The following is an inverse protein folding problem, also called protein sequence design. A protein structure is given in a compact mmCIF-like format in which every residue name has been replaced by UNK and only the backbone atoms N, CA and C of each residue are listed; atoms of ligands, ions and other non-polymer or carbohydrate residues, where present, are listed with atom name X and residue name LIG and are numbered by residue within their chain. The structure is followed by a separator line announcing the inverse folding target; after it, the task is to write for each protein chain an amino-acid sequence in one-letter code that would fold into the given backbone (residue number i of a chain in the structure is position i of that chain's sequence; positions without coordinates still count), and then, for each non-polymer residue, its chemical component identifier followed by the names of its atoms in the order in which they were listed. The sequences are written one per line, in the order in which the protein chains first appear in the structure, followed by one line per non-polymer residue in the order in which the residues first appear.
data_IF_989201017314
#
_entry.id   IF_989201017314
#
_cell.length_a   1.000
_cell.length_b   1.000
_cell.length_c   1.000
_cell.angle_alpha   90.00
_cell.angle_beta   90.00
_cell.angle_gamma   90.00
#
_symmetry.space_group_name_H-M   'P 1'
#
loop_
_entity.id
_entity.type
_entity.pdbx_description
1 polymer ?
#
# COMPACT_ATOMS: atom_id res chain seq x y z
N UNK A 1 -50.99 16.22 22.26
CA UNK A 1 -50.34 15.65 20.69
C UNK A 1 -49.35 14.86 21.30
N UNK A 2 -49.06 13.86 20.53
CA UNK A 2 -48.01 12.48 21.09
C UNK A 2 -46.69 13.58 20.71
N UNK A 3 -45.49 13.28 21.18
CA UNK A 3 -44.35 13.66 20.92
C UNK A 3 -44.06 12.97 19.41
N UNK A 4 -42.74 13.43 18.95
CA UNK A 4 -42.22 12.93 17.82
C UNK A 4 -40.32 13.15 17.50
N UNK A 5 -40.16 11.88 16.95
CA UNK A 5 -38.81 11.61 16.87
C UNK A 5 -38.00 12.29 16.02
N UNK A 6 -36.82 12.22 16.32
CA UNK A 6 -35.50 12.82 15.06
C UNK A 6 -35.62 11.44 14.31
N UNK A 7 -35.30 11.65 12.83
CA UNK A 7 -35.05 10.58 11.87
C UNK A 7 -33.85 10.19 11.82
N UNK A 8 -33.42 10.65 12.09
CA UNK A 8 -31.75 9.54 12.41
C UNK A 8 -31.00 9.34 13.33
N UNK A 9 -32.03 9.93 14.45
CA UNK A 9 -31.19 9.50 16.10
C UNK A 9 -32.41 8.71 16.90
N UNK A 10 -33.67 9.06 16.89
CA UNK A 10 -34.69 8.40 17.50
C UNK A 10 -35.06 9.38 18.77
N UNK A 11 -34.12 10.68 18.64
CA UNK A 11 -33.93 11.53 19.91
C UNK A 11 -35.63 11.88 19.98
N UNK A 12 -36.21 11.90 21.03
CA UNK A 12 -37.48 12.48 21.50
C UNK A 12 -37.72 14.06 20.97
N UNK A 13 -38.79 14.41 20.28
CA UNK A 13 -39.03 15.93 20.47
C UNK A 13 -39.98 15.99 21.06
N UNK A 14 -40.39 16.26 22.73
CA UNK A 14 -41.26 16.18 23.57
C UNK A 14 -41.93 17.84 23.08
N UNK A 15 -43.56 17.56 23.26
CA UNK A 15 -44.49 18.57 22.95
C UNK A 15 -44.87 19.04 23.65
N UNK A 16 -44.86 20.80 23.74
CA UNK A 16 -45.29 21.81 25.26
C UNK A 16 -46.80 20.96 25.54
N UNK A 17 -46.41 20.74 26.90
CA UNK A 17 -47.54 20.47 27.80
C UNK A 17 -47.45 18.94 28.12
N UNK A 18 -46.73 17.83 27.57
CA UNK A 18 -46.51 16.68 27.33
C UNK A 18 -45.77 16.19 28.26
N UNK A 19 -45.54 15.40 28.85
CA UNK A 19 -44.79 14.40 29.84
C UNK A 19 -44.61 14.83 31.03
N UNK A 20 -46.05 15.63 31.91
CA UNK A 20 -46.10 16.12 33.19
C UNK A 20 -45.78 15.16 34.37
N UNK A 21 -44.24 15.17 34.81
CA UNK A 21 -43.43 14.06 35.68
C UNK A 21 -42.99 13.11 35.40
N UNK A 22 -42.76 13.01 33.65
CA UNK A 22 -41.52 12.10 33.25
C UNK A 22 -40.46 13.18 32.05
N UNK A 23 -40.85 14.27 32.24
CA UNK A 23 -40.39 15.19 31.08
C UNK A 23 -38.57 14.88 31.48
N UNK A 24 -38.21 14.46 32.84
CA UNK A 24 -36.40 14.56 33.16
C UNK A 24 -36.32 13.19 32.45
N UNK A 25 -36.72 12.45 32.91
CA UNK A 25 -36.37 10.69 32.67
C UNK A 25 -36.46 10.87 30.71
N UNK A 26 -36.95 11.44 30.19
CA UNK A 26 -36.97 11.41 28.29
C UNK A 26 -35.54 12.48 28.09
N UNK A 27 -35.37 13.72 28.28
CA UNK A 27 -34.42 14.60 28.91
C UNK A 27 -33.37 13.39 28.78
N UNK A 28 -33.03 12.75 29.77
CA UNK A 28 -31.82 12.15 30.38
C UNK A 28 -31.47 11.28 29.22
N UNK A 29 -32.49 10.31 28.65
CA UNK A 29 -32.70 9.27 27.66
C UNK A 29 -31.78 9.89 26.64
N UNK A 30 -32.77 11.10 26.03
CA UNK A 30 -32.20 11.87 24.54
C UNK A 30 -30.61 12.29 24.95
N UNK A 31 -29.99 12.73 25.84
CA UNK A 31 -28.75 13.21 26.22
C UNK A 31 -28.02 11.63 26.83
N UNK A 32 -28.47 10.94 27.03
CA UNK A 32 -27.54 9.39 26.46
C UNK A 32 -27.49 8.82 25.12
N UNK A 33 -28.65 9.02 24.40
CA UNK A 33 -28.39 8.83 23.32
C UNK A 33 -27.78 9.82 22.41
N UNK A 34 -27.11 11.24 22.49
CA UNK A 34 -26.43 12.40 21.73
C UNK A 34 -25.27 11.59 23.06
N UNK A 35 -24.98 11.05 23.53
CA UNK A 35 -23.26 10.82 24.01
C UNK A 35 -22.55 9.69 23.12
N UNK A 36 -23.97 8.71 23.13
CA UNK A 36 -23.22 7.60 22.29
C UNK A 36 -23.00 7.44 20.95
N UNK A 37 -23.93 8.89 20.57
CA UNK A 37 -23.61 8.80 18.81
C UNK A 37 -22.18 10.04 19.12
N UNK A 38 -21.84 10.52 20.05
CA UNK A 38 -20.93 11.26 19.51
C UNK A 38 -19.73 10.52 20.15
N UNK A 39 -19.68 10.10 21.14
CA UNK A 39 -18.33 9.13 21.70
C UNK A 39 -18.64 7.93 22.25
N UNK A 40 -19.70 7.45 21.59
CA UNK A 40 -20.26 5.85 22.06
C UNK A 40 -19.13 4.89 21.48
N UNK A 41 -18.80 3.71 22.11
CA UNK A 41 -18.10 2.70 21.66
C UNK A 41 -19.13 1.56 21.86
N UNK A 42 -19.88 0.49 20.34
CA UNK A 42 -20.49 -0.43 21.09
C UNK A 42 -19.83 -1.47 20.30
N UNK A 43 -19.56 -2.97 21.63
CA UNK A 43 -19.18 -3.78 20.57
C UNK A 43 -21.01 -4.90 20.48
N UNK A 44 -20.90 -4.97 18.94
CA UNK A 44 -22.12 -5.90 18.88
C UNK A 44 -21.87 -7.21 18.60
N UNK A 45 -22.58 -8.02 19.51
CA UNK A 45 -22.02 -9.64 19.20
C UNK A 45 -22.58 -9.83 18.33
N UNK A 46 -22.34 -10.88 16.84
CA UNK A 46 -22.81 -11.04 15.56
C UNK A 46 -22.52 -13.08 16.04
N UNK A 47 -23.73 -13.37 15.53
CA UNK A 47 -24.16 -14.95 15.87
C UNK A 47 -24.97 -14.92 13.90
N UNK A 48 -24.89 -16.11 13.97
CA UNK A 48 -25.54 -16.70 12.69
C UNK A 48 -24.91 -16.00 11.10
N UNK A 49 -26.29 -15.57 10.19
CA UNK A 49 -25.72 -14.92 8.91
C UNK A 49 -26.39 -13.39 8.68
N UNK A 50 -27.32 -13.12 9.73
CA UNK A 50 -28.06 -11.75 10.09
C UNK A 50 -27.80 -11.18 11.41
N UNK A 51 -27.65 -9.73 11.36
CA UNK A 51 -28.43 -8.85 12.44
C UNK A 51 -28.33 -7.65 12.12
N UNK A 52 -29.61 -6.85 12.48
CA UNK A 52 -30.18 -5.78 12.21
C UNK A 52 -29.84 -4.62 13.30
N UNK A 53 -28.78 -3.53 12.91
CA UNK A 53 -28.64 -2.90 13.52
C UNK A 53 -29.54 -1.60 13.71
N UNK A 54 -30.04 -1.36 15.26
CA UNK A 54 -31.90 -0.39 15.03
C UNK A 54 -31.42 0.88 16.05
N UNK A 55 -31.76 1.83 15.13
CA UNK A 55 -32.54 3.37 15.70
C UNK A 55 -33.23 3.65 16.26
N UNK A 56 -33.96 2.94 17.70
CA UNK A 56 -34.95 2.63 18.21
C UNK A 56 -35.94 3.99 18.91
N UNK A 57 -37.37 4.86 18.35
CA UNK A 57 -37.26 6.18 18.60
C UNK A 57 -37.34 5.93 20.49
N UNK A 58 -36.58 6.85 20.81
CA UNK A 58 -36.87 7.41 21.96
C UNK A 58 -36.33 6.20 23.08
N UNK A 59 -35.54 5.57 22.65
CA UNK A 59 -34.59 4.61 23.42
C UNK A 59 -33.35 3.89 23.03
N UNK A 60 -32.28 3.73 24.37
CA UNK A 60 -31.15 3.00 23.19
C UNK A 60 -30.79 1.93 22.78
N UNK A 61 -30.17 2.23 21.98
CA UNK A 61 -30.13 0.89 20.75
C UNK A 61 -28.78 0.77 20.45
N UNK A 62 -28.64 -0.13 19.44
CA UNK A 62 -27.32 -0.36 18.84
C UNK A 62 -27.10 0.50 17.70
N UNK A 63 -27.53 0.73 17.39
CA UNK A 63 -27.38 1.63 15.95
C UNK A 63 -27.11 2.75 16.02
N UNK A 64 -27.30 3.24 17.59
CA UNK A 64 -26.52 4.64 17.82
C UNK A 64 -25.03 4.91 18.29
N UNK A 65 -24.30 4.03 18.06
CA UNK A 65 -23.29 3.87 18.52
C UNK A 65 -22.32 4.90 17.39
N UNK A 66 -21.46 5.63 17.92
CA UNK A 66 -20.32 6.04 17.00
C UNK A 66 -19.52 5.16 16.40
N UNK A 67 -19.18 4.37 17.46
CA UNK A 67 -18.05 3.55 16.45
C UNK A 67 -18.75 2.20 17.35
N UNK A 68 -18.85 1.38 16.07
CA UNK A 68 -19.04 -0.50 16.09
C UNK A 68 -18.09 -1.31 16.04
N UNK A 69 -17.69 -2.11 17.10
CA UNK A 69 -17.31 -3.29 17.22
C UNK A 69 -17.46 -4.90 16.85
N UNK A 70 -17.60 -4.97 15.79
CA UNK A 70 -18.43 -6.34 16.11
C UNK A 70 -17.43 -7.66 16.19
N UNK A 71 -17.95 -8.22 17.01
CA UNK A 71 -17.37 -9.86 17.74
C UNK A 71 -18.31 -10.70 17.87
N UNK A 72 -17.90 -11.76 18.23
CA UNK A 72 -18.95 -13.25 18.39
C UNK A 72 -18.40 -13.74 17.25
N UNK A 73 -18.39 -14.82 17.03
CA UNK A 73 -18.40 -16.29 16.34
C UNK A 73 -19.45 -16.49 15.01
N UNK A 74 -20.32 -15.58 14.34
CA UNK A 74 -21.20 -15.57 13.03
C UNK A 74 -20.45 -16.84 12.37
N UNK A 75 -21.34 -17.90 11.67
CA UNK A 75 -20.82 -19.06 11.39
C UNK A 75 -21.09 -19.04 9.56
N UNK A 76 -20.79 -17.78 9.21
CA UNK A 76 -20.29 -17.41 8.12
C UNK A 76 -20.21 -15.88 7.97
N UNK A 77 -20.43 -15.17 6.71
CA UNK A 77 -20.21 -13.84 6.37
C UNK A 77 -21.74 -13.28 6.79
N UNK A 78 -21.72 -12.47 7.60
CA UNK A 78 -22.57 -12.05 8.46
C UNK A 78 -23.50 -10.31 7.36
N UNK A 79 -24.49 -10.16 7.56
CA UNK A 79 -25.25 -9.31 6.79
C UNK A 79 -25.57 -8.33 7.82
N UNK A 80 -25.20 -7.36 7.95
CA UNK A 80 -25.79 -5.97 9.61
C UNK A 80 -26.65 -4.87 8.32
N UNK A 81 -27.96 -4.90 9.09
CA UNK A 81 -28.71 -4.42 8.45
C UNK A 81 -28.93 -3.07 9.10
N UNK A 82 -28.80 -2.12 8.87
CA UNK A 82 -29.10 -0.60 9.57
C UNK A 82 -30.53 -0.09 9.16
N UNK A 83 -31.40 -0.15 10.53
CA UNK A 83 -32.63 -0.06 10.49
C UNK A 83 -32.58 1.51 11.40
N UNK A 84 -33.78 2.34 11.18
CA UNK A 84 -34.57 2.48 9.63
C UNK A 84 -33.60 2.73 8.26
N UNK A 85 -34.07 2.22 7.58
CA UNK A 85 -33.71 2.52 6.20
C UNK A 85 -33.71 4.55 5.32
N UNK A 86 -34.02 5.19 6.23
CA UNK A 86 -34.46 6.36 5.70
C UNK A 86 -33.25 7.45 7.17
N UNK A 87 -32.92 6.59 8.10
CA UNK A 87 -31.58 7.37 9.19
C UNK A 87 -30.49 7.53 8.55
N UNK A 88 -29.82 8.86 8.40
CA UNK A 88 -28.56 9.04 8.24
C UNK A 88 -27.68 8.58 9.36
N UNK A 89 -26.48 7.81 8.67
CA UNK A 89 -25.59 7.88 10.36
C UNK A 89 -23.99 7.89 9.49
N UNK A 90 -22.95 8.48 10.27
CA UNK A 90 -21.57 8.15 9.81
C UNK A 90 -20.90 6.85 11.12
N UNK A 91 -20.68 5.89 10.16
CA UNK A 91 -19.91 5.20 11.85
C UNK A 91 -18.38 4.43 11.27
N UNK A 92 -17.83 4.47 12.27
CA UNK A 92 -16.42 3.94 12.65
C UNK A 92 -16.53 2.39 12.55
N UNK A 93 -16.38 1.58 11.85
CA UNK A 93 -16.48 0.36 11.77
C UNK A 93 -15.05 -0.66 12.05
N UNK A 94 -15.46 -1.52 13.28
CA UNK A 94 -13.96 -2.41 13.66
C UNK A 94 -14.90 -4.08 13.13
N UNK A 95 -14.30 -4.63 12.57
CA UNK A 95 -14.56 -5.93 12.49
C UNK A 95 -13.57 -6.96 13.49
N UNK A 96 -14.10 -7.66 14.15
CA UNK A 96 -13.06 -8.88 15.30
C UNK A 96 -13.98 -9.98 15.30
N UNK A 97 -14.71 -10.40 14.61
CA UNK A 97 -15.80 -11.33 14.46
C UNK A 97 -15.64 -12.78 13.69
N UNK A 98 -14.11 -12.76 13.64
CA UNK A 98 -13.87 -14.04 12.75
C UNK A 98 -14.30 -14.09 11.61
N UNK A 99 -15.02 -13.36 10.83
CA UNK A 99 -15.90 -13.63 9.38
C UNK A 99 -16.01 -12.13 8.96
N UNK A 100 -16.03 -11.91 7.45
CA UNK A 100 -16.78 -10.69 6.91
C UNK A 100 -17.98 -10.72 7.38
N UNK A 101 -17.93 -9.13 7.39
CA UNK A 101 -18.91 -8.32 7.72
C UNK A 101 -19.40 -7.29 6.52
N UNK A 102 -21.31 -7.61 6.11
CA UNK A 102 -21.56 -6.66 5.03
C UNK A 102 -22.32 -5.72 5.75
N UNK A 103 -22.12 -4.58 5.49
CA UNK A 103 -23.05 -3.93 6.18
C UNK A 103 -23.65 -3.04 4.92
N UNK A 104 -25.27 -2.87 5.06
CA UNK A 104 -26.39 -2.38 4.19
C UNK A 104 -27.40 -1.99 4.89
N UNK A 105 -28.30 -1.06 4.11
CA UNK A 105 -29.42 -0.34 4.77
C UNK A 105 -30.91 -0.06 3.90
N UNK A 106 -30.62 -0.75 2.60
CA UNK A 106 -31.65 -0.61 1.51
C UNK A 106 -31.01 -1.36 0.06
N UNK A 107 -31.97 -1.46 -0.20
CA UNK A 107 -30.97 -1.84 -2.09
C UNK A 107 -29.84 -1.13 -2.71
N UNK A 108 -29.23 -0.25 -2.05
CA UNK A 108 -27.90 0.23 -2.51
C UNK A 108 -26.69 -0.01 -2.66
N UNK A 109 -25.80 0.25 -2.09
CA UNK A 109 -24.47 0.03 -2.49
C UNK A 109 -24.35 -0.76 -0.68
N UNK A 110 -23.92 -1.73 -0.77
CA UNK A 110 -23.41 -2.36 0.34
C UNK A 110 -21.23 -2.30 0.78
N UNK A 111 -21.25 -2.42 1.85
CA UNK A 111 -19.62 -2.02 2.25
C UNK A 111 -19.49 -3.51 3.18
N UNK A 112 -18.75 -4.34 2.93
CA UNK A 112 -17.45 -5.76 3.28
C UNK A 112 -17.38 -4.94 4.18
N UNK A 113 -16.72 -5.31 5.61
CA UNK A 113 -15.84 -4.85 6.00
C UNK A 113 -14.73 -6.69 6.74
N UNK A 114 -13.86 -7.09 6.00
CA UNK A 114 -13.29 -8.44 6.18
C UNK A 114 -12.91 -8.40 7.54
N UNK A 115 -12.42 -9.24 8.38
CA UNK A 115 -12.19 -9.73 9.67
C UNK A 115 -10.35 -9.08 9.93
N UNK A 116 -10.49 -8.26 10.92
CA UNK A 116 -9.55 -7.78 11.39
C UNK A 116 -9.39 -6.19 10.88
N UNK A 117 -10.57 -5.58 9.76
CA UNK A 117 -10.15 -4.58 9.06
C UNK A 117 -10.85 -3.76 10.17
N UNK A 118 -10.89 -2.19 10.13
CA UNK A 118 -11.51 -1.23 10.37
C UNK A 118 -12.27 -0.21 9.07
N UNK A 119 -12.92 0.56 8.88
CA UNK A 119 -13.56 1.49 7.99
C UNK A 119 -14.54 2.22 8.24
N UNK A 120 -14.29 3.23 7.70
CA UNK A 120 -15.26 4.38 8.17
C UNK A 120 -16.16 4.42 6.57
N UNK A 121 -17.48 4.08 7.32
CA UNK A 121 -18.44 4.00 6.55
C UNK A 121 -19.66 5.39 6.61
N UNK A 122 -20.53 5.52 5.87
CA UNK A 122 -21.79 6.33 6.11
C UNK A 122 -22.98 5.64 5.51
N UNK A 123 -24.01 6.07 6.46
CA UNK A 123 -25.64 5.49 5.43
C UNK A 123 -26.53 6.49 4.94
N UNK A 124 -26.74 6.54 3.89
CA UNK A 124 -27.32 7.83 3.69
C UNK A 124 -28.77 8.52 3.59
N UNK A 125 -29.72 7.35 3.86
CA UNK A 125 -30.80 7.31 4.30
C UNK A 125 -31.96 7.44 3.59
N UNK A 126 -31.70 7.12 2.23
CA UNK A 126 -32.42 7.27 1.22
C UNK A 126 -33.34 6.34 0.99
N UNK A 127 -33.94 6.09 2.07
CA UNK A 127 -35.32 5.03 2.24
C UNK A 127 -34.88 3.42 1.53
N UNK A 128 -35.94 3.29 0.25
CA UNK A 128 -35.55 1.84 -0.18
C UNK A 128 -34.64 1.36 -1.09
N UNK A 129 -34.04 2.85 -1.15
CA UNK A 129 -32.81 2.56 -2.48
C UNK A 129 -31.46 2.86 -1.32
N UNK A 130 -31.62 3.36 -0.14
CA UNK A 130 -30.37 3.35 0.85
C UNK A 130 -29.48 2.72 0.44
N UNK A 131 -27.87 3.01 0.52
CA UNK A 131 -26.69 2.68 0.38
C UNK A 131 -25.67 2.84 1.77
N UNK A 132 -24.96 1.93 2.01
CA UNK A 132 -23.84 2.15 2.95
C UNK A 132 -22.41 2.74 1.92
N UNK A 133 -21.59 3.44 2.19
CA UNK A 133 -20.77 4.13 1.42
C UNK A 133 -19.25 4.28 2.01
N UNK A 134 -18.39 3.34 1.41
CA UNK A 134 -16.99 3.06 2.43
C UNK A 134 -16.03 4.41 1.81
N UNK A 135 -15.96 5.76 3.59
CA UNK A 135 -15.20 6.28 2.79
C UNK A 135 -13.48 6.31 2.93
N UNK A 136 -13.16 5.19 3.84
CA UNK A 136 -11.79 4.27 3.62
C UNK A 136 -10.99 4.16 2.23
N UNK A 137 -11.83 4.41 1.06
CA UNK A 137 -11.57 3.51 0.01
C UNK A 137 -11.24 5.02 -0.87
N UNK A 138 -11.67 6.25 -0.56
CA UNK A 138 -11.27 7.28 -1.16
C UNK A 138 -10.28 8.62 -0.58
N UNK A 139 -9.78 7.62 0.44
CA UNK A 139 -8.54 8.67 1.27
C UNK A 139 -7.11 8.34 0.23
N UNK A 140 -7.32 9.37 -0.64
CA UNK A 140 -5.64 9.72 -1.14
C UNK A 140 -5.01 10.63 -0.59
N UNK A 141 -3.78 10.30 0.16
CA UNK A 141 -2.73 11.08 0.39
C UNK A 141 -2.43 11.57 -0.82
N UNK A 142 -2.03 13.09 -0.84
CA UNK A 142 -1.54 14.23 -1.69
C UNK A 142 0.03 13.84 -1.76
N UNK A 143 0.33 13.46 -0.35
CA UNK A 143 2.03 13.26 -0.42
C UNK A 143 2.22 12.01 1.14
N UNK A 144 3.03 11.48 1.67
CA UNK A 144 3.22 10.24 2.55
C UNK A 144 4.78 10.45 2.72
N UNK A 145 4.76 11.08 3.96
CA UNK A 145 6.47 10.92 4.75
C UNK A 145 6.52 9.94 5.34
N UNK A 146 7.45 9.13 4.70
CA UNK A 146 7.86 7.88 5.53
C UNK A 146 9.59 7.77 6.04
N UNK A 147 9.36 8.37 7.42
CA UNK A 147 11.03 8.43 7.77
C UNK A 147 11.09 7.50 8.46
N UNK A 148 10.49 6.09 7.95
CA UNK A 148 11.31 4.80 8.53
C UNK A 148 10.47 3.88 8.88
N UNK A 149 10.99 2.50 8.16
CA UNK A 149 10.19 0.97 8.28
C UNK A 149 10.36 0.63 7.16
N UNK A 150 9.48 -0.72 6.55
CA UNK A 150 9.47 -0.99 5.04
C UNK A 150 7.77 -1.00 4.77
N UNK A 151 8.47 -0.21 3.31
CA UNK A 151 6.69 -0.29 2.67
C UNK A 151 6.68 -1.71 1.25
N UNK A 152 5.21 -2.34 1.58
CA UNK A 152 5.21 -3.73 1.97
C UNK A 152 3.84 -3.26 0.67
N UNK A 153 3.84 -4.37 -0.33
CA UNK A 153 2.23 -3.89 -1.32
C UNK A 153 2.43 -2.71 -2.26
N UNK A 154 3.60 -2.07 -2.28
CA UNK A 154 3.82 -1.18 -3.91
C UNK A 154 3.97 -2.14 -4.85
N UNK A 155 2.95 -2.15 -6.12
CA UNK A 155 3.38 -2.43 -7.49
C UNK A 155 4.36 -1.80 -7.87
N UNK A 156 5.23 -1.79 -8.63
CA UNK A 156 6.48 -1.53 -9.25
C UNK A 156 6.75 0.45 -9.26
N UNK A 157 7.47 1.01 -8.70
CA UNK A 157 7.63 2.13 -8.48
C UNK A 157 8.04 2.54 -9.72
N UNK A 158 7.83 3.69 -10.72
CA UNK A 158 8.49 4.01 -12.19
C UNK A 158 9.71 4.40 -11.79
N UNK A 159 10.43 4.11 -12.77
CA UNK A 159 12.02 4.79 -13.21
C UNK A 159 12.08 6.06 -12.93
N UNK A 160 10.95 6.99 -13.27
CA UNK A 160 10.82 8.17 -13.25
C UNK A 160 10.78 8.77 -11.86
N UNK A 161 10.10 8.12 -10.70
CA UNK A 161 10.08 8.45 -9.18
C UNK A 161 10.96 7.61 -8.50
N UNK A 162 12.23 7.30 -9.55
CA UNK A 162 12.88 6.51 -8.25
C UNK A 162 13.05 5.48 -8.22
N UNK A 163 12.22 4.13 -8.45
CA UNK A 163 12.13 3.04 -8.45
C UNK A 163 12.65 2.45 -9.55
N UNK A 164 12.47 0.86 -10.22
CA UNK A 164 12.92 0.32 -10.65
C UNK A 164 11.74 0.12 -11.83
N UNK A 165 10.81 0.41 -11.37
CA UNK A 165 9.53 -0.07 -12.49
C UNK A 165 9.44 -1.68 -12.46
N UNK A 166 9.71 -2.38 -11.58
CA UNK A 166 9.93 -3.63 -11.87
C UNK A 166 9.66 -4.77 -10.72
N UNK A 167 9.26 -6.03 -10.98
CA UNK A 167 8.98 -6.43 -9.47
C UNK A 167 10.36 -7.94 -9.71
N UNK A 168 11.25 -7.71 -10.69
CA UNK A 168 12.34 -8.70 -10.79
C UNK A 168 13.80 -8.12 -11.25
N UNK A 169 14.54 -9.25 -10.75
CA UNK A 169 15.96 -8.10 -11.23
C UNK A 169 16.76 -8.33 -12.77
N UNK A 170 15.51 -8.90 -13.79
CA UNK A 170 15.87 -8.89 -15.12
C UNK A 170 14.87 -7.69 -16.13
N UNK A 171 13.58 -7.54 -15.49
CA UNK A 171 12.97 -6.19 -16.12
C UNK A 171 13.53 -4.82 -15.48
N UNK A 172 14.04 -4.94 -14.07
CA UNK A 172 14.60 -3.68 -13.21
C UNK A 172 16.25 -3.53 -13.86
N UNK A 173 16.66 -4.07 -14.49
CA UNK A 173 17.63 -3.97 -15.64
C UNK A 173 17.21 -3.20 -17.04
N UNK A 174 16.30 -4.18 -17.43
CA UNK A 174 15.70 -3.91 -18.74
C UNK A 174 15.13 -2.21 -18.67
N UNK A 175 14.37 -1.91 -17.36
CA UNK A 175 13.82 -0.79 -17.26
C UNK A 175 14.75 0.88 -17.27
N UNK A 176 15.92 -0.21 -16.57
CA UNK A 176 17.04 1.34 -16.08
C UNK A 176 18.16 1.26 -17.41
N UNK A 177 18.26 0.53 -18.79
CA UNK A 177 18.28 0.60 -19.74
C UNK A 177 20.07 -0.35 -19.62
N UNK A 178 20.54 -1.17 -18.87
CA UNK A 178 21.33 -2.05 -18.06
C UNK A 178 21.44 -3.30 -19.04
N UNK A 179 22.10 -3.06 -20.59
CA UNK A 179 22.20 -4.68 -21.02
C UNK A 179 23.71 -5.18 -20.86
N UNK A 180 23.57 -6.42 -20.06
CA UNK A 180 24.75 -7.36 -20.11
C UNK A 180 25.30 -7.30 -21.63
N UNK A 181 26.88 -6.68 -21.78
CA UNK A 181 27.34 -7.40 -22.90
C UNK A 181 27.52 -5.93 -23.89
N UNK A 182 26.68 -4.93 -23.59
CA UNK A 182 26.53 -3.58 -24.12
C UNK A 182 27.07 -2.60 -23.76
N UNK A 183 26.13 -1.92 -22.52
CA UNK A 183 26.39 -0.74 -21.73
C UNK A 183 26.68 -1.14 -20.57
N UNK A 184 26.65 -2.61 -19.72
CA UNK A 184 27.30 -2.95 -18.43
C UNK A 184 27.72 -4.24 -19.26
N UNK A 185 29.12 -4.56 -18.61
CA UNK A 185 30.30 -5.73 -19.09
C UNK A 185 29.97 -6.99 -18.18
N UNK A 186 29.63 -7.89 -19.36
CA UNK A 186 29.27 -9.41 -18.74
C UNK A 186 30.61 -9.62 -17.78
N UNK A 187 30.29 -10.92 -17.00
CA UNK A 187 31.59 -11.11 -16.17
C UNK A 187 31.91 -12.41 -17.18
N UNK A 188 32.96 -11.89 -17.64
CA UNK A 188 33.84 -12.63 -18.22
C UNK A 188 35.59 -13.38 -17.37
N UNK A 189 35.18 -14.76 -17.14
CA UNK A 189 36.02 -15.38 -16.36
C UNK A 189 37.86 -14.75 -16.97
N UNK A 190 37.55 -14.74 -18.36
CA UNK A 190 39.31 -14.52 -18.64
C UNK A 190 39.85 -13.16 -18.56
N UNK A 191 38.72 -12.16 -18.59
CA UNK A 191 38.70 -10.86 -18.18
C UNK A 191 39.33 -10.43 -16.99
N UNK A 192 38.38 -11.43 -15.86
CA UNK A 192 39.11 -10.89 -14.81
C UNK A 192 40.04 -11.93 -14.40
N UNK A 193 40.24 -12.54 -14.75
CA UNK A 193 41.39 -13.55 -14.88
C UNK A 193 43.04 -12.08 -15.31
N UNK A 194 42.62 -11.61 -16.38
CA UNK A 194 43.74 -11.00 -17.33
C UNK A 194 44.35 -9.75 -16.41
N UNK A 195 43.06 -9.56 -15.43
CA UNK A 195 43.03 -7.96 -15.30
C UNK A 195 43.70 -8.22 -13.73
N UNK A 196 43.49 -8.98 -13.00
CA UNK A 196 43.87 -9.94 -12.04
C UNK A 196 45.94 -10.28 -12.21
N UNK A 197 45.48 -10.97 -12.97
CA UNK A 197 47.11 -11.37 -13.69
C UNK A 197 47.87 -10.11 -14.07
N UNK A 198 47.75 -9.34 -14.94
CA UNK A 198 48.49 -7.88 -15.13
C UNK A 198 48.46 -7.33 -14.85
N UNK A 199 49.57 -6.92 -14.16
CA UNK A 199 49.38 -4.79 -13.96
C UNK A 199 49.94 -4.83 -15.61
N UNK A 200 48.52 -3.47 -15.65
CA UNK A 200 48.41 -2.71 -16.65
C UNK A 200 49.31 -1.35 -16.83
N UNK A 201 49.65 -0.85 -17.83
CA UNK A 201 50.35 0.88 -17.67
C UNK A 201 49.15 1.18 -17.53
N UNK A 202 49.33 2.83 -16.98
CA UNK A 202 48.95 3.72 -15.97
C UNK A 202 48.97 4.62 -17.39
N UNK A 203 49.71 4.89 -17.89
CA UNK A 203 49.98 5.56 -19.34
C UNK A 203 50.13 5.50 -20.83
N UNK A 204 49.60 6.00 -21.18
CA UNK A 204 49.71 5.65 -22.92
C UNK A 204 50.99 5.23 -23.38
N UNK A 205 51.47 4.72 -24.14
CA UNK A 205 53.26 5.00 -25.21
C UNK A 205 52.75 5.63 -26.26
N UNK A 206 54.09 5.52 -26.72
CA UNK A 206 54.33 6.45 -28.05
C UNK A 206 54.40 5.70 -29.26
N UNK A 207 53.83 6.51 -30.58
CA UNK A 207 53.86 6.03 -31.34
C UNK A 207 55.37 4.86 -31.40
N UNK A 208 54.63 3.77 -32.61
CA UNK A 208 55.31 2.64 -32.74
C UNK A 208 56.06 1.54 -30.99
N UNK A 209 55.30 2.03 -30.52
CA UNK A 209 55.54 1.36 -29.33
C UNK A 209 54.41 0.01 -28.78
N UNK A 210 54.81 -1.63 -28.17
CA UNK A 210 53.80 -2.39 -28.24
C UNK A 210 54.37 -2.67 -26.86
N UNK A 211 53.02 -3.30 -26.53
CA UNK A 211 52.90 -3.93 -24.88
C UNK A 211 53.38 -5.20 -24.79
N UNK A 212 54.34 -4.89 -23.93
CA UNK A 212 55.22 -6.46 -23.50
C UNK A 212 54.97 -6.45 -22.31
N UNK A 213 55.75 -8.08 -21.94
CA UNK A 213 55.09 -8.99 -20.74
C UNK A 213 57.08 -8.98 -20.22
N UNK A 214 57.21 -8.71 -19.12
CA UNK A 214 58.57 -8.89 -18.17
C UNK A 214 58.42 -10.18 -18.12
N UNK A 215 57.25 -11.12 -18.11
CA UNK A 215 56.99 -12.59 -17.62
C UNK A 215 56.80 -12.65 -16.22
N UNK A 216 56.75 -11.89 -15.56
CA UNK A 216 56.24 -11.87 -13.43
C UNK A 216 54.68 -10.88 -13.79
N UNK A 217 53.93 -10.81 -14.79
CA UNK A 217 52.90 -10.12 -14.61
C UNK A 217 52.69 -8.78 -14.70
N UNK A 218 53.86 -8.18 -15.24
CA UNK A 218 53.85 -6.66 -15.97
C UNK A 218 53.75 -6.19 -16.78
N UNK A 219 52.72 -5.60 -17.30
CA UNK A 219 52.45 -5.18 -18.89
C UNK A 219 53.10 -3.71 -18.96
N UNK A 220 54.19 -3.24 -20.33
CA UNK A 220 54.57 -2.17 -20.32
C UNK A 220 54.98 -1.57 -21.78
N UNK A 221 54.84 -0.51 -21.89
CA UNK A 221 54.88 -0.10 -23.36
C UNK A 221 56.31 -0.01 -23.69
N UNK A 222 57.22 -1.09 -25.10
CA UNK A 222 58.57 -1.02 -25.15
C UNK A 222 58.55 -0.72 -26.73
N UNK A 223 59.71 -0.18 -26.77
CA UNK A 223 59.90 -0.43 -28.40
C UNK A 223 60.92 -0.93 -28.76
N UNK A 224 59.89 -1.97 -29.83
CA UNK A 224 60.82 -3.01 -30.46
C UNK A 224 61.80 -2.92 -30.89
N UNK A 225 63.05 -3.65 -30.50
CA UNK A 225 64.22 -3.93 -31.27
C UNK A 225 63.98 -3.92 -32.62
N UNK A 226 65.30 -2.55 -33.28
CA UNK A 226 65.03 -2.50 -34.78
C UNK A 226 65.81 -4.09 -35.26
N UNK A 227 65.11 -4.76 -35.92
CA UNK A 227 65.26 -5.63 -36.53
C UNK A 227 66.77 -5.24 -37.50
N UNK A 228 67.14 -6.63 -37.52
CA UNK A 228 68.50 -6.30 -38.33
C UNK A 228 68.52 -5.67 -39.53
N UNK A 229 69.00 -4.45 -39.74
CA UNK A 229 68.90 -3.58 -40.95
C UNK A 229 68.76 -4.51 -42.31
N UNK A 230 68.40 -4.15 -43.50
CA UNK A 230 68.48 -5.19 -44.80
C UNK A 230 69.94 -4.54 -44.86
N UNK A 231 70.54 -3.75 -44.97
CA UNK A 231 71.93 -3.91 -44.92
C UNK A 231 72.95 -4.61 -44.12
N UNK A 232 72.72 -4.75 -43.41
CA UNK A 232 73.35 -5.74 -42.09
C UNK A 232 73.23 -7.37 -42.65
N UNK A 233 71.78 -7.12 -42.97
CA UNK A 233 71.38 -8.86 -43.47
C UNK A 233 71.65 -8.95 -44.61
N UNK A 234 71.77 -8.24 -45.57
CA UNK A 234 72.97 -8.06 -46.88
C UNK A 234 73.78 -8.55 -46.46
N UNK A 235 75.14 -7.82 -46.28
CA UNK A 235 76.54 -7.82 -45.45
C UNK A 235 76.67 -9.12 -44.88
N UNK A 236 75.67 -9.78 -43.95
CA UNK A 236 75.80 -10.83 -42.90
C UNK A 236 75.77 -11.99 -44.15
N UNK A 237 74.88 -12.03 -45.19
CA UNK A 237 74.89 -13.25 -46.28
C UNK A 237 75.62 -12.97 -47.30
N UNK A 238 76.47 -11.81 -47.27
CA UNK A 238 78.03 -11.69 -48.57
C UNK A 238 78.76 -12.48 -47.57
N UNK A 239 78.61 -11.94 -46.57
CA UNK A 239 80.23 -12.79 -45.60
C UNK A 239 80.42 -14.56 -45.17
N UNK A 240 78.89 -14.67 -45.03
CA UNK A 240 78.83 -15.76 -44.35
C UNK A 240 78.02 -16.72 -45.59
N UNK A 241 76.97 -16.32 -46.77
CA UNK A 241 76.33 -16.77 -47.37
C UNK A 241 77.45 -17.90 -48.70
#
# INVERSE_FOLDING_TARGET
MASTYTTNSGIELITTGEQSGTWGTTTNTNLSIIDRLVNGVGTITLSGTTHTLTTSDGTLSDGQYAVLVFSGSPSGTNTVTVAPNDAQHLYIVKNSSGQSVVLTQGSGGNVTVANGDTKVVYCDGAGAGAAVVDLTADFAMSSVNITGGSITGITDLAVADGGTGASNQADARTNLGLVIGTNVLAYDANLQSFVNTFTLPTTDGTSGQVISTDGAGTLAFSTPSAGISTGKAIAMAIVFG
#
